data_IF_353708442541
#
_entry.id   IF_353708442541
#
_cell.length_a   1.000
_cell.length_b   1.000
_cell.length_c   1.000
_cell.angle_alpha   90.00
_cell.angle_beta   90.00
_cell.angle_gamma   90.00
#
_symmetry.space_group_name_H-M   'P 1'
#
loop_
_entity.id
_entity.type
_entity.pdbx_description
1 polymer ?
#
# COMPACT_ATOMS: atom_id res chain seq x y z
N UNK A 1 21.73 5.47 19.85
CA UNK A 1 20.73 4.15 19.15
C UNK A 1 19.24 5.14 19.19
N UNK A 2 18.59 6.00 17.67
CA UNK A 2 17.90 6.16 17.57
C UNK A 2 16.78 5.63 17.42
N UNK A 3 15.49 5.37 17.98
CA UNK A 3 14.36 4.73 17.98
C UNK A 3 13.58 5.57 17.29
N UNK A 4 13.20 5.04 15.91
CA UNK A 4 12.71 5.49 14.70
C UNK A 4 11.19 5.22 14.83
N UNK A 5 10.41 5.78 15.08
CA UNK A 5 8.84 5.92 15.45
C UNK A 5 8.20 5.64 14.34
N UNK A 6 7.59 4.34 14.21
CA UNK A 6 7.24 4.00 12.71
C UNK A 6 5.38 4.79 13.03
N UNK A 7 4.90 4.89 13.71
CA UNK A 7 3.79 6.31 13.70
C UNK A 7 3.70 7.64 13.98
N UNK A 8 3.21 8.51 13.36
CA UNK A 8 2.84 9.71 13.07
C UNK A 8 1.32 9.77 14.22
N UNK A 9 1.41 10.11 15.64
CA UNK A 9 0.35 10.23 16.61
C UNK A 9 -0.41 11.45 16.01
N UNK A 10 -1.06 11.64 15.64
CA UNK A 10 -2.02 12.82 15.24
C UNK A 10 -3.62 12.77 16.51
N UNK A 11 -3.76 14.46 17.32
CA UNK A 11 -4.82 14.18 18.33
C UNK A 11 -6.20 14.30 17.00
N UNK A 12 -6.67 13.68 17.46
CA UNK A 12 -8.25 13.63 16.26
C UNK A 12 -9.09 15.09 16.59
N UNK A 13 -9.17 15.22 15.76
CA UNK A 13 -10.04 16.92 16.02
C UNK A 13 -11.68 16.62 16.03
N UNK A 14 -12.11 15.57 15.50
CA UNK A 14 -13.20 15.48 15.25
C UNK A 14 -13.70 13.84 15.98
N UNK A 15 -15.09 13.44 16.07
CA UNK A 15 -14.98 12.00 16.54
C UNK A 15 -15.20 11.29 15.32
N UNK A 16 -14.69 9.84 15.19
CA UNK A 16 -14.99 8.94 14.34
C UNK A 16 -16.16 7.71 14.26
N UNK A 17 -17.25 7.87 13.44
CA UNK A 17 -18.05 7.57 13.34
C UNK A 17 -18.20 5.91 13.25
N UNK A 18 -19.08 5.65 14.68
CA UNK A 18 -19.17 3.83 14.68
C UNK A 18 -17.38 3.53 15.63
N UNK A 19 -16.65 4.48 16.06
CA UNK A 19 -15.90 4.02 16.65
C UNK A 19 -15.76 4.36 18.62
N UNK A 20 -15.02 3.62 19.21
CA UNK A 20 -15.03 4.25 20.51
C UNK A 20 -13.42 4.99 20.87
N UNK A 21 -13.10 5.51 19.81
CA UNK A 21 -12.56 6.47 19.57
C UNK A 21 -13.08 8.09 19.70
N UNK A 22 -12.56 9.22 20.60
CA UNK A 22 -13.91 10.31 20.38
C UNK A 22 -12.24 11.51 20.25
N UNK A 23 -13.13 12.90 19.93
CA UNK A 23 -12.36 13.92 19.87
C UNK A 23 -11.15 14.07 20.99
N UNK A 24 -10.13 14.43 20.42
CA UNK A 24 -9.35 14.69 21.69
C UNK A 24 -8.16 13.58 22.02
N UNK A 25 -9.21 12.52 21.73
CA UNK A 25 -8.05 11.24 21.51
C UNK A 25 -6.85 11.52 20.52
N UNK A 26 -5.55 10.71 20.86
CA UNK A 26 -4.36 9.96 19.92
C UNK A 26 -5.03 9.44 19.59
N UNK A 27 -5.12 9.46 18.13
CA UNK A 27 -5.25 8.94 16.76
C UNK A 27 -3.72 8.07 15.74
N UNK A 28 -3.54 6.76 15.53
CA UNK A 28 -3.09 6.47 14.51
C UNK A 28 -3.62 7.42 13.05
N UNK A 29 -2.67 8.15 12.48
CA UNK A 29 -3.07 8.40 10.81
C UNK A 29 -2.95 7.11 9.89
N UNK A 30 -4.15 6.39 9.63
CA UNK A 30 -4.24 5.41 9.10
C UNK A 30 -3.69 5.11 7.58
N UNK A 31 -2.34 4.85 7.16
CA UNK A 31 -1.80 4.85 5.82
C UNK A 31 -3.46 4.25 4.89
N UNK A 32 -2.59 4.44 3.66
CA UNK A 32 -3.60 4.06 2.34
C UNK A 32 -3.48 1.82 2.34
N UNK A 33 -2.59 2.03 3.20
CA UNK A 33 -2.24 0.49 3.31
C UNK A 33 -2.99 -0.48 4.77
N UNK A 34 -2.87 0.62 5.81
CA UNK A 34 -3.35 0.34 6.93
C UNK A 34 -5.13 0.07 6.54
N UNK A 35 -5.22 1.01 5.38
CA UNK A 35 -7.15 0.69 5.43
C UNK A 35 -7.18 -0.47 4.28
N UNK A 36 -5.92 -0.87 3.38
CA UNK A 36 -5.93 -1.92 2.82
C UNK A 36 -6.62 -3.46 3.92
N UNK A 37 -5.80 -3.38 4.66
CA UNK A 37 -5.70 -4.54 5.85
C UNK A 37 -7.12 -4.53 6.14
N UNK A 38 -7.85 -3.36 6.83
CA UNK A 38 -9.15 -3.58 6.97
C UNK A 38 -10.11 -4.07 6.11
N UNK A 39 -9.93 -3.65 4.99
CA UNK A 39 -11.23 -3.74 3.89
C UNK A 39 -10.81 -5.30 3.70
N UNK A 40 -9.62 -6.00 3.36
CA UNK A 40 -9.80 -7.55 3.45
C UNK A 40 -10.36 -8.23 4.24
N UNK A 41 -10.17 -7.77 5.74
CA UNK A 41 -10.08 -8.63 6.49
C UNK A 41 -11.98 -8.60 6.64
N UNK A 42 -12.01 -7.35 6.66
CA UNK A 42 -14.10 -7.04 6.26
C UNK A 42 -14.52 -7.84 5.38
N UNK A 43 -14.05 -7.99 4.42
CA UNK A 43 -14.53 -8.52 2.81
C UNK A 43 -14.24 -9.83 2.74
N UNK A 44 -13.30 -10.15 3.09
CA UNK A 44 -12.48 -11.98 3.03
C UNK A 44 -12.68 -12.77 4.91
N UNK A 45 -12.61 -11.86 5.39
CA UNK A 45 -12.49 -12.50 7.00
C UNK A 45 -11.35 -13.33 7.27
N UNK A 46 -10.28 -12.46 6.52
CA UNK A 46 -9.08 -12.65 7.08
C UNK A 46 -8.74 -11.99 8.45
N UNK A 47 -7.63 -12.30 9.27
CA UNK A 47 -6.87 -11.62 10.06
C UNK A 47 -5.80 -11.21 10.35
N UNK A 48 -5.83 -10.77 8.81
CA UNK A 48 -4.17 -9.30 8.99
C UNK A 48 -4.23 -8.68 9.72
N UNK A 49 -2.88 -8.22 10.64
CA UNK A 49 -2.78 -7.58 11.85
C UNK A 49 -1.90 -6.40 10.76
N UNK A 50 -1.88 -5.20 11.91
CA UNK A 50 -0.43 -4.03 11.44
C UNK A 50 0.50 -4.84 11.33
N UNK A 51 0.86 -5.74 11.77
CA UNK A 51 2.54 -5.89 11.03
C UNK A 51 2.73 -6.83 10.21
N UNK A 52 1.41 -7.00 9.55
CA UNK A 52 1.31 -7.53 8.06
C UNK A 52 1.30 -6.73 6.74
N UNK A 53 0.99 -5.32 6.97
CA UNK A 53 0.95 -4.38 6.26
C UNK A 53 2.34 -4.30 6.07
N UNK A 54 3.12 -4.39 6.30
CA UNK A 54 4.92 -4.36 6.18
C UNK A 54 5.33 -5.38 4.70
N UNK A 55 4.24 -5.87 4.88
CA UNK A 55 4.61 -7.02 3.70
C UNK A 55 4.02 -5.82 2.24
N UNK A 56 2.99 -5.42 2.23
CA UNK A 56 2.46 -4.36 1.28
C UNK A 56 3.38 -3.09 1.04
N UNK A 57 4.01 -2.78 2.41
CA UNK A 57 5.03 -1.59 2.12
C UNK A 57 6.47 -2.42 1.15
N UNK A 58 7.11 -3.46 1.52
CA UNK A 58 7.65 -4.25 1.05
C UNK A 58 7.60 -4.34 -0.62
N UNK A 59 6.27 -4.78 -0.85
CA UNK A 59 6.27 -4.83 -2.25
C UNK A 59 5.89 -3.58 -3.16
N UNK A 60 5.56 -2.78 -2.07
CA UNK A 60 5.57 -1.33 -3.03
C UNK A 60 6.22 -0.61 -2.89
N UNK A 61 7.93 -0.51 -2.28
CA UNK A 61 9.12 -0.26 -2.61
C UNK A 61 9.94 -0.97 -3.53
N UNK A 62 9.71 -2.30 -3.16
CA UNK A 62 10.09 -3.43 -4.79
C UNK A 62 9.48 -2.31 -6.17
N UNK A 63 8.31 -2.28 -5.94
CA UNK A 63 7.86 -1.62 -7.30
C UNK A 63 8.70 -0.55 -7.58
N UNK A 64 8.52 0.47 -6.91
CA UNK A 64 9.18 1.83 -6.95
C UNK A 64 10.73 1.82 -7.53
N UNK A 65 11.16 0.73 -6.78
CA UNK A 65 12.86 0.41 -7.28
C UNK A 65 13.57 -0.53 -8.77
N UNK A 66 11.39 -0.79 -9.12
CA UNK A 66 11.44 -1.52 -10.65
C UNK A 66 11.83 -0.38 -11.73
N UNK A 67 12.62 -0.55 -12.42
CA UNK A 67 13.02 0.64 -13.47
C UNK A 67 11.86 0.28 -14.80
N UNK A 68 11.18 -0.74 -15.10
CA UNK A 68 10.36 -0.81 -16.18
C UNK A 68 9.02 -0.65 -15.83
N UNK A 69 8.61 -0.74 -14.46
CA UNK A 69 7.46 -0.52 -13.90
C UNK A 69 7.54 1.13 -13.38
N UNK A 70 8.76 1.97 -12.96
CA UNK A 70 8.92 3.38 -13.46
C UNK A 70 8.59 4.10 -14.29
N UNK A 71 9.45 3.57 -15.60
CA UNK A 71 9.19 4.37 -16.53
C UNK A 71 7.66 4.22 -16.82
N UNK A 72 7.06 3.26 -16.91
CA UNK A 72 5.83 2.97 -17.42
C UNK A 72 4.43 3.65 -16.43
N UNK A 73 5.08 3.87 -15.26
CA UNK A 73 4.46 5.22 -14.30
C UNK A 73 4.28 6.12 -14.85
N UNK A 74 5.97 6.76 -15.35
CA UNK A 74 6.19 8.09 -16.06
C UNK A 74 5.53 8.75 -17.69
N UNK A 75 5.52 7.65 -18.10
CA UNK A 75 4.92 7.65 -19.66
C UNK A 75 3.19 7.11 -20.04
N UNK A 76 2.57 6.55 -18.59
CA UNK A 76 1.53 6.13 -18.61
C UNK A 76 -0.02 7.04 -18.13
N UNK A 77 -1.24 7.34 -18.27
CA UNK A 77 -1.93 7.36 -17.26
C UNK A 77 -2.00 6.82 -15.78
N UNK A 78 -2.73 6.61 -15.29
CA UNK A 78 -2.90 5.92 -14.06
C UNK A 78 -3.77 4.18 -14.59
N UNK A 79 -4.78 4.40 -15.65
CA UNK A 79 -5.35 3.65 -15.98
C UNK A 79 -4.69 2.97 -17.07
N UNK A 80 -3.87 3.24 -17.91
CA UNK A 80 -3.34 2.96 -18.60
C UNK A 80 -1.70 2.27 -18.29
N UNK A 81 -1.69 2.56 -16.69
CA UNK A 81 -0.24 1.96 -16.25
C UNK A 81 -1.13 0.62 -15.46
N UNK A 82 -2.20 0.32 -15.04
CA UNK A 82 -2.77 -0.47 -14.23
C UNK A 82 -2.58 -1.50 -14.68
N UNK A 83 -2.60 -2.03 -16.14
CA UNK A 83 -2.43 -3.78 -17.01
C UNK A 83 -0.91 -3.66 -16.47
N UNK A 84 0.15 -2.54 -16.90
CA UNK A 84 1.11 -2.58 -16.80
C UNK A 84 1.50 -3.77 -15.41
N UNK A 85 1.40 -3.13 -14.49
CA UNK A 85 1.75 -3.34 -12.81
C UNK A 85 1.02 -4.62 -12.52
N UNK A 86 -0.17 -4.59 -13.31
CA UNK A 86 -1.41 -6.13 -12.58
C UNK A 86 -0.23 -7.32 -13.56
N UNK A 87 0.69 -7.09 -14.47
CA UNK A 87 1.88 -8.10 -15.25
C UNK A 87 2.92 -8.48 -14.03
N UNK A 88 3.17 -7.56 -13.53
CA UNK A 88 4.37 -7.32 -12.52
C UNK A 88 4.22 -7.69 -11.02
N UNK A 89 2.69 -7.67 -10.99
CA UNK A 89 2.12 -7.93 -9.48
C UNK A 89 2.71 -9.34 -8.80
N UNK A 90 2.44 -10.83 -9.53
CA UNK A 90 2.94 -11.95 -9.37
C UNK A 90 4.25 -11.73 -9.13
N UNK A 91 5.27 -11.47 -9.67
CA UNK A 91 6.66 -11.41 -9.72
C UNK A 91 6.83 -10.37 -8.07
N UNK A 92 6.41 -9.59 -7.94
CA UNK A 92 6.67 -8.65 -6.69
C UNK A 92 6.82 -9.24 -5.80
N UNK A 93 4.97 -10.07 -5.69
CA UNK A 93 4.79 -11.38 -4.53
C UNK A 93 5.82 -12.09 -4.61
N UNK A 94 5.81 -12.80 -5.41
CA UNK A 94 6.62 -14.30 -5.32
C UNK A 94 8.22 -13.80 -4.65
N UNK A 95 8.81 -12.59 -5.17
CA UNK A 95 9.84 -12.11 -4.96
C UNK A 95 9.99 -11.88 -3.12
N UNK A 96 8.72 -11.89 -2.51
CA UNK A 96 8.34 -11.14 -0.90
C UNK A 96 7.82 -12.59 -0.60
N UNK A 97 7.31 -13.36 -1.05
CA UNK A 97 6.60 -14.50 0.10
C UNK A 97 7.61 -15.11 1.44
N UNK A 98 8.78 -15.17 1.56
CA UNK A 98 9.54 -15.29 2.51
C UNK A 98 8.81 -14.58 3.84
N UNK A 99 8.11 -15.41 4.57
CA UNK A 99 7.58 -14.70 5.99
C UNK A 99 6.02 -14.18 5.95
N UNK A 100 5.64 -14.51 4.86
CA UNK A 100 3.95 -13.83 4.36
C UNK A 100 3.74 -15.02 3.43
N UNK A 101 3.48 -15.98 4.05
CA UNK A 101 2.93 -17.09 2.92
C UNK A 101 1.75 -17.18 2.88
N UNK A 102 1.27 -16.52 4.13
CA UNK A 102 -0.32 -16.83 4.33
C UNK A 102 -0.99 -15.79 3.40
N UNK A 103 -0.70 -14.28 3.58
CA UNK A 103 -0.72 -13.60 2.38
C UNK A 103 -0.77 -13.23 0.83
N UNK A 104 0.36 -13.84 0.78
CA UNK A 104 0.78 -14.63 -0.50
C UNK A 104 -0.47 -15.53 -0.87
N UNK A 105 -0.90 -16.91 -0.30
CA UNK A 105 -1.67 -17.74 -0.90
C UNK A 105 -3.38 -16.43 -0.94
N UNK A 106 -3.82 -15.75 0.02
CA UNK A 106 -4.75 -15.52 0.04
C UNK A 106 -4.67 -14.55 -1.16
N UNK A 107 -4.04 -13.64 -2.11
CA UNK A 107 -3.84 -13.09 -3.02
C UNK A 107 -3.99 -13.81 -4.14
N UNK A 108 -3.21 -15.15 -4.74
CA UNK A 108 -2.93 -15.84 -5.25
C UNK A 108 -4.29 -16.43 -5.74
N UNK A 109 -4.88 -16.88 -4.49
CA UNK A 109 -5.83 -17.86 -4.64
C UNK A 109 -7.24 -17.46 -4.90
N UNK A 110 -7.55 -15.94 -4.99
CA UNK A 110 -8.76 -15.28 -4.86
C UNK A 110 -8.49 -14.26 -5.98
N UNK A 111 -9.21 -14.25 -6.81
CA UNK A 111 -9.02 -12.93 -8.36
C UNK A 111 -9.79 -11.65 -7.31
N UNK A 112 -10.72 -11.73 -6.65
CA UNK A 112 -11.25 -10.66 -6.15
C UNK A 112 -10.33 -10.05 -4.96
N UNK A 113 -9.96 -10.79 -4.16
CA UNK A 113 -8.71 -10.45 -3.59
C UNK A 113 -7.68 -9.92 -4.36
N UNK A 114 -7.09 -10.22 -5.20
CA UNK A 114 -6.22 -10.19 -5.53
C UNK A 114 -6.69 -8.77 -6.38
N UNK A 115 -7.11 -8.42 -6.88
CA UNK A 115 -8.05 -6.95 -7.43
C UNK A 115 -8.24 -5.73 -6.83
N UNK A 116 -8.61 -5.81 -5.43
CA UNK A 116 -8.60 -5.02 -4.04
C UNK A 116 -7.04 -4.69 -4.26
N UNK A 117 -5.87 -5.80 -3.76
CA UNK A 117 -5.05 -5.54 -3.61
C UNK A 117 -4.51 -4.69 -4.18
N UNK A 118 -4.62 -5.05 -5.98
CA UNK A 118 -3.97 -4.69 -7.21
C UNK A 118 -4.02 -2.85 -7.36
N UNK A 119 -5.30 -2.55 -6.98
CA UNK A 119 -6.10 -1.52 -6.83
C UNK A 119 -5.44 -0.27 -5.86
N UNK A 120 -5.43 -0.60 -4.81
CA UNK A 120 -4.44 -0.09 -3.46
C UNK A 120 -3.16 -0.05 -3.80
N UNK A 121 -2.24 -0.78 -4.48
CA UNK A 121 -0.84 -0.86 -5.04
C UNK A 121 -0.54 0.23 -6.06
N UNK A 122 -1.59 -0.02 -6.69
CA UNK A 122 -1.72 1.19 -8.05
C UNK A 122 -1.83 2.48 -7.53
N UNK A 123 -2.79 2.48 -6.77
CA UNK A 123 -2.86 4.40 -6.41
C UNK A 123 -1.31 4.23 -5.52
N UNK A 124 -1.34 3.72 -4.58
CA UNK A 124 0.04 4.18 -3.99
C UNK A 124 1.18 4.16 -4.45
N UNK A 125 1.85 3.31 -5.34
CA UNK A 125 3.01 3.56 -6.06
C UNK A 125 2.94 3.95 -7.45
N UNK A 126 1.60 4.82 -8.07
CA UNK A 126 1.49 5.74 -8.71
C UNK A 126 1.86 6.79 -8.36
N UNK A 127 0.98 7.44 -7.23
CA UNK A 127 1.30 8.87 -6.66
C UNK A 127 2.57 8.54 -6.24
N UNK A 128 3.34 7.98 -5.79
CA UNK A 128 4.34 7.88 -5.42
C UNK A 128 5.99 8.18 -6.48
N UNK A 129 5.17 7.34 -7.34
CA UNK A 129 6.18 7.66 -8.86
C UNK A 129 6.39 8.92 -9.56
N UNK A 130 4.92 9.62 -9.30
CA UNK A 130 4.74 10.86 -9.74
C UNK A 130 4.90 12.05 -9.06
N UNK A 131 4.77 11.68 -7.85
CA UNK A 131 5.10 13.05 -6.38
C UNK A 131 6.60 13.12 -7.05
N UNK A 132 7.59 12.48 -6.64
CA UNK A 132 9.04 12.55 -7.33
C UNK A 132 9.43 12.88 -8.24
N UNK A 133 8.86 12.75 -9.57
CA UNK A 133 8.86 13.71 -10.51
C UNK A 133 8.93 14.96 -10.88
N UNK A 134 8.10 15.94 -9.61
CA UNK A 134 7.86 17.14 -9.25
C UNK A 134 8.71 17.83 -8.37
N UNK A 135 9.63 17.03 -7.48
CA UNK A 135 10.60 17.59 -6.79
C UNK A 135 12.03 17.64 -7.46
N UNK A 136 12.21 16.85 -8.68
CA UNK A 136 13.28 16.59 -9.08
C UNK A 136 13.39 18.01 -10.10
N UNK A 137 12.00 18.24 -10.35
CA UNK A 137 12.24 19.51 -12.27
C UNK A 137 12.35 20.65 -11.36
N UNK A 138 13.02 21.25 -10.10
CA UNK A 138 12.60 22.43 -9.92
C UNK A 138 14.20 22.78 -9.81
N UNK A 139 15.36 23.14 -10.47
CA UNK A 139 16.45 23.92 -10.49
C UNK A 139 17.08 24.23 -11.78
N UNK A 140 16.28 24.96 -11.64
CA UNK A 140 16.95 26.08 -12.93
C UNK A 140 16.71 27.65 -12.90
#
# INVERSE_FOLDING_TARGET
MTTATLFQWVELKQDVPNSPVKAGNKGVVLDHLSQLINSLNERFGTDFTLADQLFFEKITETAIANDSIKKAAQVNTKENFAPVLEKHLENLFIERMDGNEKIFMEVMNNEEFRAMVLEKLLSSIYETLNRNVDETGNSN
#
